data_IF_426211037885
#
_entry.id   IF_426211037885
#
_cell.length_a   1.000
_cell.length_b   1.000
_cell.length_c   1.000
_cell.angle_alpha   90.00
_cell.angle_beta   90.00
_cell.angle_gamma   90.00
#
_symmetry.space_group_name_H-M   'P 1'
#
loop_
_entity.id
_entity.type
_entity.pdbx_description
1 polymer ?
#
# COMPACT_ATOMS: atom_id res chain seq x y z
N UNK A 1 8.70 -13.91 -1.44
CA UNK A 1 8.56 -13.29 -0.33
C UNK A 1 7.35 -13.55 0.19
N UNK A 2 6.79 -14.06 1.67
CA UNK A 2 5.72 -13.69 2.41
C UNK A 2 5.84 -12.10 2.74
N UNK A 3 5.64 -10.96 2.28
CA UNK A 3 5.23 -10.16 2.39
C UNK A 3 4.18 -9.14 1.94
N UNK A 4 3.69 -8.11 2.16
CA UNK A 4 2.61 -7.74 1.60
C UNK A 4 2.92 -6.07 1.27
N UNK A 5 2.90 -5.70 0.38
CA UNK A 5 3.29 -4.45 0.17
C UNK A 5 2.05 -3.34 0.67
N UNK A 6 2.21 -1.95 1.30
CA UNK A 6 1.21 -1.32 1.59
C UNK A 6 1.52 0.17 1.12
N UNK A 7 0.55 0.89 0.37
CA UNK A 7 0.22 1.82 -0.21
C UNK A 7 0.04 3.23 0.93
N UNK A 8 0.73 4.24 0.20
CA UNK A 8 -0.49 5.59 0.43
C UNK A 8 -1.90 5.37 1.27
N UNK A 9 -2.61 5.17 0.27
CA UNK A 9 -3.96 4.93 0.78
C UNK A 9 -4.41 3.98 1.43
N UNK A 10 -3.49 2.85 1.84
CA UNK A 10 -3.78 1.79 2.72
C UNK A 10 -3.39 1.99 4.09
N UNK A 11 -2.30 3.36 4.58
CA UNK A 11 -1.68 3.72 5.70
C UNK A 11 -2.53 5.32 5.85
N UNK A 12 -2.89 6.11 5.24
CA UNK A 12 -3.96 6.56 5.43
C UNK A 12 -5.57 6.06 6.01
N UNK A 13 -6.56 5.10 5.11
CA UNK A 13 -7.08 4.36 5.24
C UNK A 13 -7.08 4.04 7.48
N UNK A 14 -6.06 3.20 7.33
CA UNK A 14 -5.25 2.67 8.82
C UNK A 14 -4.89 3.99 9.84
N UNK A 15 -4.58 5.26 9.40
CA UNK A 15 -4.57 6.38 10.30
C UNK A 15 -5.80 7.08 10.59
N UNK A 16 -6.57 6.94 9.28
CA UNK A 16 -7.56 8.07 9.52
C UNK A 16 -8.87 7.02 9.89
N UNK A 17 -9.66 7.37 11.09
CA UNK A 17 -10.83 6.87 11.30
C UNK A 17 -12.36 7.05 10.79
N UNK A 18 -12.34 8.38 10.34
CA UNK A 18 -13.14 8.99 9.47
C UNK A 18 -13.54 8.30 7.71
N UNK A 19 -11.97 7.40 7.57
CA UNK A 19 -12.15 7.39 6.37
C UNK A 19 -13.00 5.77 6.22
N UNK A 20 -13.81 5.98 5.37
CA UNK A 20 -14.88 4.68 4.99
C UNK A 20 -14.14 3.12 4.52
N UNK A 21 -12.68 3.22 4.42
CA UNK A 21 -12.17 2.51 3.89
C UNK A 21 -11.26 1.57 5.28
N UNK A 22 -11.50 2.41 6.55
CA UNK A 22 -10.90 2.55 7.90
C UNK A 22 -10.98 1.12 7.92
N UNK A 23 -12.12 0.41 8.88
CA UNK A 23 -12.52 -0.89 9.31
C UNK A 23 -11.59 -1.66 8.48
N UNK A 24 -11.82 -2.09 6.81
CA UNK A 24 -11.83 -2.57 5.78
C UNK A 24 -10.13 -2.85 5.86
N UNK A 25 -9.47 -1.91 6.00
CA UNK A 25 -7.89 -2.00 5.73
C UNK A 25 -7.76 -1.97 6.80
N UNK A 26 -8.02 -1.80 7.83
CA UNK A 26 -7.19 -2.06 9.10
C UNK A 26 -7.44 -4.00 9.30
N UNK A 27 -8.90 -4.52 9.03
CA UNK A 27 -8.78 -5.74 9.30
C UNK A 27 -7.60 -6.92 8.16
N UNK A 28 -7.30 -6.31 7.18
CA UNK A 28 -6.67 -6.61 5.71
C UNK A 28 -5.05 -6.56 6.42
N UNK A 29 -4.92 -5.69 7.13
CA UNK A 29 -3.50 -5.43 7.65
C UNK A 29 -3.43 -6.33 9.26
N UNK A 30 -4.49 -6.90 9.65
CA UNK A 30 -4.44 -7.83 10.78
C UNK A 30 -4.21 -8.52 10.55
N UNK A 31 -5.19 -9.61 9.32
CA UNK A 31 -4.92 -10.75 8.85
C UNK A 31 -3.99 -11.34 7.99
N UNK A 32 -2.96 -9.93 7.60
CA UNK A 32 -1.53 -10.36 7.07
C UNK A 32 -0.89 -10.69 8.32
N UNK A 33 -0.64 -9.68 9.26
CA UNK A 33 -0.22 -9.85 10.40
C UNK A 33 -0.27 -11.00 11.25
N UNK A 34 -1.66 -12.10 11.50
CA UNK A 34 -1.96 -12.74 11.94
C UNK A 34 -1.53 -13.65 11.25
N UNK A 35 -0.84 -13.89 9.82
CA UNK A 35 -0.55 -14.84 9.28
C UNK A 35 1.02 -14.84 9.14
N UNK A 36 1.01 -14.57 10.22
CA UNK A 36 2.95 -14.48 10.09
C UNK A 36 3.68 -13.89 8.88
N UNK A 37 2.55 -12.77 7.82
CA UNK A 37 3.44 -12.24 6.87
C UNK A 37 4.07 -10.80 6.69
N UNK A 38 5.09 -10.26 6.48
CA UNK A 38 5.52 -8.89 6.73
C UNK A 38 4.80 -7.87 5.86
N UNK A 39 4.67 -6.71 6.21
CA UNK A 39 4.26 -5.46 5.47
C UNK A 39 5.72 -4.96 4.98
N UNK A 40 5.39 -4.24 3.65
CA UNK A 40 6.46 -3.42 3.03
C UNK A 40 5.85 -2.61 2.69
N UNK A 41 7.09 -1.55 2.57
CA UNK A 41 7.01 -0.09 2.33
C UNK A 41 8.18 0.67 2.12
N UNK A 42 8.47 1.49 0.99
CA UNK A 42 9.15 2.70 0.69
C UNK A 42 9.29 3.35 1.35
N UNK A 43 10.71 4.99 1.85
CA UNK A 43 10.90 6.30 1.74
C UNK A 43 10.15 6.76 0.91
N UNK A 44 9.44 6.53 -0.14
CA UNK A 44 8.78 7.14 -1.30
C UNK A 44 7.23 7.44 -0.69
N UNK A 45 7.08 6.19 0.15
CA UNK A 45 5.23 6.00 0.41
C UNK A 45 5.42 6.63 1.97
N UNK A 46 6.49 6.61 2.37
CA UNK A 46 6.94 6.93 3.97
C UNK A 46 6.47 8.56 3.86
N UNK A 47 7.21 9.20 2.68
CA UNK A 47 7.28 10.57 2.52
C UNK A 47 5.70 11.12 1.98
N UNK A 48 4.85 10.58 1.00
CA UNK A 48 3.77 11.26 1.17
C UNK A 48 2.63 10.74 2.11
N UNK A 49 2.95 9.83 2.92
CA UNK A 49 1.82 9.02 4.09
C UNK A 49 1.95 10.08 5.21
N UNK A 50 3.41 10.65 5.74
CA UNK A 50 3.59 11.41 6.82
C UNK A 50 3.00 13.19 6.30
N UNK A 51 3.17 12.98 4.46
CA UNK A 51 2.79 14.87 4.55
C UNK A 51 1.08 14.46 4.15
N UNK A 52 0.66 13.96 3.99
CA UNK A 52 -1.12 13.56 4.34
C UNK A 52 -1.29 13.19 5.41
N UNK A 53 -1.36 13.04 6.34
CA UNK A 53 -1.33 12.59 8.03
C UNK A 53 -0.82 14.26 8.46
N UNK A 54 -0.25 14.88 8.26
CA UNK A 54 0.30 16.12 8.78
C UNK A 54 -0.87 17.11 8.37
N UNK A 55 -1.10 17.22 6.73
CA UNK A 55 -2.03 17.91 6.61
C UNK A 55 -3.62 17.81 6.47
N UNK A 56 -4.06 16.52 7.03
CA UNK A 56 -5.33 15.91 7.35
C UNK A 56 -5.86 15.36 8.55
N UNK A 57 -4.90 15.08 9.25
CA UNK A 57 -4.98 15.14 10.78
C UNK A 57 -3.94 15.65 12.22
N UNK A 58 -3.44 16.58 11.15
CA UNK A 58 -2.16 17.49 12.22
C UNK A 58 -1.03 16.56 12.59
N UNK A 59 -0.46 17.43 12.88
CA UNK A 59 1.47 16.66 13.54
C UNK A 59 1.13 15.70 14.64
N UNK A 60 0.38 15.91 15.45
CA UNK A 60 0.75 14.85 16.41
C UNK A 60 0.30 13.39 15.86
N UNK A 61 -0.69 13.06 15.31
CA UNK A 61 -1.22 12.30 14.23
C UNK A 61 -0.13 11.73 13.78
N UNK A 62 0.56 12.23 12.73
CA UNK A 62 2.00 12.11 11.83
C UNK A 62 2.95 11.64 12.52
N UNK A 63 3.28 12.46 13.80
CA UNK A 63 4.15 12.00 14.81
C UNK A 63 3.57 10.44 15.47
N UNK A 64 2.28 10.11 16.01
CA UNK A 64 1.70 8.98 16.35
C UNK A 64 2.28 7.50 15.21
N UNK A 65 1.41 7.95 14.13
CA UNK A 65 1.88 7.06 13.04
C UNK A 65 3.56 6.79 12.62
N UNK A 66 4.09 7.59 12.95
CA UNK A 66 6.16 7.95 12.20
C UNK A 66 6.03 6.58 13.25
N UNK A 67 5.59 6.62 14.96
CA UNK A 67 6.23 5.93 16.41
C UNK A 67 5.87 4.77 15.86
N UNK A 68 4.65 4.54 15.54
CA UNK A 68 4.69 2.92 15.26
C UNK A 68 5.20 1.98 14.11
N UNK A 69 5.55 3.12 12.51
CA UNK A 69 6.29 2.10 11.91
C UNK A 69 7.70 2.06 12.27
N UNK A 70 7.92 3.10 12.85
CA UNK A 70 9.70 3.48 12.72
C UNK A 70 10.17 2.28 14.02
N UNK A 71 9.34 1.60 15.01
CA UNK A 71 9.66 0.56 15.74
C UNK A 71 8.58 -0.72 15.66
N UNK A 72 8.39 -1.02 14.23
CA UNK A 72 7.86 -2.47 13.86
C UNK A 72 8.94 -2.93 13.18
N UNK A 73 8.61 -4.11 14.17
CA UNK A 73 9.79 -5.72 13.84
C UNK A 73 9.06 -5.89 12.50
N UNK A 74 7.77 -6.03 12.08
CA UNK A 74 6.56 -6.67 11.72
C UNK A 74 7.14 -5.89 9.78
N UNK A 75 7.46 -4.53 10.01
CA UNK A 75 7.65 -3.93 8.87
C UNK A 75 9.10 -3.90 7.98
N UNK A 76 9.01 -4.24 6.73
CA UNK A 76 10.30 -4.12 5.91
C UNK A 76 10.35 -2.47 4.96
N UNK A 77 11.52 -1.87 5.55
CA UNK A 77 11.05 -0.93 4.60
C UNK A 77 12.46 -1.27 3.19
N UNK A 78 12.01 -1.05 2.25
CA UNK A 78 12.60 -1.24 0.72
C UNK A 78 12.96 0.38 0.28
N UNK A 79 14.45 0.73 0.18
CA UNK A 79 14.72 1.47 -0.56
C UNK A 79 14.55 1.83 -1.98
N UNK A 80 14.51 2.97 -2.41
CA UNK A 80 14.40 3.24 -3.77
C UNK A 80 15.49 3.94 -4.50
N UNK A 81 16.50 2.78 -4.63
CA UNK A 81 18.00 3.61 -5.37
C UNK A 81 17.95 3.32 -6.56
N UNK A 82 18.89 3.59 -7.21
CA UNK A 82 19.62 3.95 -8.47
C UNK A 82 18.65 3.24 -9.72
N UNK A 83 18.73 1.82 -9.27
CA UNK A 83 18.25 0.31 -10.46
C UNK A 83 16.51 0.98 -10.31
N UNK A 84 16.24 1.08 -8.95
CA UNK A 84 14.44 1.00 -8.85
C UNK A 84 14.06 2.52 -9.09
N UNK A 85 14.76 3.42 -8.84
CA UNK A 85 14.19 4.77 -9.55
C UNK A 85 14.27 4.62 -11.08
N UNK A 86 15.28 4.43 -11.70
CA UNK A 86 15.28 4.38 -12.86
C UNK A 86 13.99 3.14 -13.78
N UNK A 87 13.52 2.12 -13.02
CA UNK A 87 12.79 1.50 -13.40
C UNK A 87 11.33 2.21 -12.90
N UNK A 88 11.04 2.94 -11.52
CA UNK A 88 10.20 3.43 -11.79
C UNK A 88 10.14 4.94 -12.55
N UNK A 89 10.96 5.71 -13.15
CA UNK A 89 10.70 6.35 -14.27
C UNK A 89 10.31 5.99 -15.21
N UNK A 90 10.63 5.19 -15.72
CA UNK A 90 10.42 4.09 -16.79
C UNK A 90 9.05 3.87 -17.57
N UNK A 91 8.74 3.64 -16.14
CA UNK A 91 7.09 3.12 -15.91
C UNK A 91 6.43 4.04 -16.16
N UNK A 92 6.97 5.12 -15.50
CA UNK A 92 6.08 6.98 -15.31
C UNK A 92 5.54 6.65 -17.17
N UNK A 93 6.68 7.13 -17.71
CA UNK A 93 6.60 7.95 -18.97
C UNK A 93 5.73 6.29 -19.80
N UNK A 94 5.75 5.31 -19.35
CA UNK A 94 4.94 4.49 -20.37
C UNK A 94 3.86 4.07 -20.07
N UNK A 95 3.07 3.97 -19.02
CA UNK A 95 1.63 4.11 -18.65
C UNK A 95 0.95 5.55 -18.65
N UNK A 96 0.79 5.59 -20.02
CA UNK A 96 -0.16 6.92 -21.41
C UNK A 96 -1.68 7.11 -20.46
N UNK A 97 -2.20 5.61 -20.25
CA UNK A 97 -3.35 5.83 -20.32
C UNK A 97 -4.08 5.28 -18.22
N UNK A 98 -3.09 5.66 -18.00
CA UNK A 98 -3.21 5.67 -16.33
C UNK A 98 -2.74 6.74 -15.56
N UNK A 99 -3.52 7.42 -14.40
CA UNK A 99 -3.21 8.19 -14.08
C UNK A 99 -2.29 7.98 -13.00
N UNK A 100 -0.96 7.64 -12.82
CA UNK A 100 -0.17 7.14 -11.79
C UNK A 100 0.61 8.42 -11.28
N UNK A 101 1.00 8.38 -10.12
CA UNK A 101 1.78 9.05 -9.40
C UNK A 101 3.37 8.53 -9.87
N UNK A 102 4.30 9.41 -9.61
CA UNK A 102 5.81 8.80 -9.34
C UNK A 102 5.96 7.47 -8.51
N UNK A 103 5.31 7.80 -7.16
CA UNK A 103 5.32 7.04 -6.46
C UNK A 103 4.49 5.93 -6.07
N UNK A 104 3.90 6.12 -7.30
CA UNK A 104 2.82 4.92 -7.44
C UNK A 104 4.07 3.98 -8.25
N UNK A 105 4.75 4.40 -9.39
CA UNK A 105 5.39 3.53 -9.96
C UNK A 105 6.68 2.91 -9.04
N UNK A 106 7.34 3.96 -8.41
CA UNK A 106 8.59 3.29 -7.44
C UNK A 106 7.92 2.14 -6.86
N UNK A 107 6.59 2.10 -5.99
CA UNK A 107 5.84 1.00 -5.29
C UNK A 107 5.73 0.02 -6.85
N UNK A 108 5.31 0.04 -7.63
CA UNK A 108 4.92 -1.32 -8.74
C UNK A 108 6.68 -1.54 -9.24
N UNK A 109 7.22 -0.75 -9.05
CA UNK A 109 9.18 -1.46 -9.90
C UNK A 109 9.49 -2.64 -8.49
N UNK A 110 9.18 -2.20 -7.12
CA UNK A 110 9.82 -2.92 -6.07
C UNK A 110 8.99 -4.07 -6.10
N UNK A 111 7.42 -3.93 -6.21
CA UNK A 111 6.49 -5.38 -6.32
C UNK A 111 6.38 -6.32 -7.41
N UNK A 112 7.15 -5.92 -8.21
CA UNK A 112 7.60 -6.65 -9.33
C UNK A 112 8.97 -7.29 -8.92
N UNK A 113 9.99 -6.42 -8.71
CA UNK A 113 11.07 -7.13 -8.55
C UNK A 113 11.57 -7.87 -7.40
N UNK A 114 10.50 -7.76 -6.56
CA UNK A 114 10.30 -8.73 -4.77
C UNK A 114 9.42 -9.48 -5.09
N UNK A 115 8.62 -9.70 -6.13
CA UNK A 115 7.56 -10.83 -6.59
C UNK A 115 6.33 -10.65 -5.60
N UNK A 116 6.25 -9.28 -5.03
CA UNK A 116 4.81 -9.17 -4.11
C UNK A 116 3.82 -9.57 -5.38
N UNK A 117 2.68 -10.18 -5.24
CA UNK A 117 1.22 -10.00 -5.66
C UNK A 117 0.45 -9.32 -5.08
N UNK A 118 -0.01 -8.71 -3.59
CA UNK A 118 -0.42 -8.41 -3.26
C UNK A 118 -0.40 -6.67 -2.38
N UNK A 119 -1.17 -6.05 -2.58
CA UNK A 119 -0.93 -4.47 -2.07
C UNK A 119 -2.24 -4.17 -1.15
N UNK A 120 -1.84 -3.78 -0.20
CA UNK A 120 -3.01 -2.61 0.44
C UNK A 120 -3.12 -1.81 0.50
N UNK A 121 -3.89 -0.91 -0.47
CA UNK A 121 -4.26 0.52 -0.74
C UNK A 121 -5.93 0.46 -1.15
N UNK A 122 -6.52 1.76 -1.22
CA UNK A 122 -7.71 2.16 -1.45
C UNK A 122 -7.35 2.45 -3.23
N UNK A 123 -6.42 2.65 -3.70
CA UNK A 123 -5.94 3.07 -5.34
C UNK A 123 -6.23 1.68 -5.90
N UNK A 124 -7.32 1.79 -7.05
CA UNK A 124 -7.56 1.09 -7.79
C UNK A 124 -6.96 0.90 -9.02
N UNK A 125 -5.99 1.64 -9.46
CA UNK A 125 -4.87 1.36 -9.89
C UNK A 125 -3.64 0.37 -10.24
N UNK A 126 -3.55 -0.26 -8.83
CA UNK A 126 -2.81 -1.31 -8.85
C UNK A 126 -3.32 -2.49 -9.26
N UNK A 127 -4.80 -2.49 -8.82
CA UNK A 127 -5.54 -3.88 -9.75
C UNK A 127 -5.30 -3.61 -11.07
N UNK A 128 -5.47 -2.43 -11.85
CA UNK A 128 -5.33 -2.71 -13.08
C UNK A 128 -3.99 -2.96 -13.57
N UNK A 129 -2.70 -2.91 -13.09
CA UNK A 129 -1.51 -3.27 -13.48
C UNK A 129 -0.89 -4.57 -13.23
N UNK A 130 -2.33 -5.40 -12.44
CA UNK A 130 -2.25 -6.79 -12.39
C UNK A 130 -1.77 -6.97 -10.87
N UNK A 131 -1.89 -6.13 -9.45
CA UNK A 131 -1.89 -6.66 -8.75
C UNK A 131 -2.75 -7.25 -8.52
N UNK A 132 -2.72 -7.82 -6.61
CA UNK A 132 -4.35 -8.34 -5.92
C UNK A 132 -4.11 -6.95 -4.90
N UNK A 133 -5.47 -6.67 -5.04
CA UNK A 133 -5.90 -5.50 -3.78
C UNK A 133 -6.55 -5.57 -2.95
N UNK A 134 -6.34 -5.67 -1.72
CA UNK A 134 -7.01 -5.31 -0.66
C UNK A 134 -7.30 -4.55 0.35
N UNK A 135 -8.15 -4.06 0.70
CA UNK A 135 -9.55 -5.05 1.16
C UNK A 135 -10.22 -5.30 0.04
N UNK A 136 -10.05 -6.70 -0.01
CA UNK A 136 -11.12 -7.09 -1.73
C UNK A 136 -12.61 -6.56 -1.88
N UNK A 137 -12.91 -5.94 -3.40
CA UNK A 137 -13.87 -5.11 -3.60
C UNK A 137 -15.06 -5.67 -3.00
N UNK A 138 -16.61 -5.66 -2.33
CA UNK A 138 -17.18 -6.05 -2.12
C UNK A 138 -18.44 -6.38 -3.01
N UNK A 139 -18.13 -6.49 -4.23
CA UNK A 139 -18.35 -7.19 -5.95
C UNK A 139 -17.62 -8.56 -5.75
N UNK A 140 -16.78 -8.54 -5.17
CA UNK A 140 -15.89 -10.02 -5.07
C UNK A 140 -16.50 -10.79 -3.72
N UNK A 141 -17.26 -10.44 -2.97
CA UNK A 141 -17.89 -10.98 -1.53
C UNK A 141 -19.10 -11.29 -2.09
N UNK A 142 -19.62 -10.98 -3.32
CA UNK A 142 -21.17 -11.80 -3.33
C UNK A 142 -20.97 -12.53 -4.23
N UNK A 143 -19.65 -13.35 -4.71
CA UNK A 143 -19.50 -14.67 -5.66
C UNK A 143 -19.51 -15.90 -4.63
N UNK A 144 -20.37 -16.25 -3.84
CA UNK A 144 -19.76 -17.52 -3.80
C UNK A 144 -20.78 -18.64 -4.50
N UNK A 145 -20.39 -19.24 -4.86
CA UNK A 145 -21.40 -20.14 -6.03
C UNK A 145 -22.27 -20.64 -4.92
N UNK A 146 -23.41 -20.56 -5.84
CA UNK A 146 -24.42 -21.25 -5.27
C UNK A 146 -24.17 -22.75 -5.02
N UNK A 147 -24.16 -23.44 -4.26
CA UNK A 147 -24.22 -24.81 -4.33
C UNK A 147 -25.54 -25.29 -4.44
N UNK A 148 -25.48 -25.90 -5.91
CA UNK A 148 -26.86 -26.71 -6.53
C UNK A 148 -27.28 -27.37 -5.37
#
# INVERSE_FOLDING_TARGET
>A
MNAVFVDTGGWMACADGADPAHASCMAARDEVLEAGRLLITTEFVVDETLTLIRFRLGLGAAKAWWQQIDGSTRLRWERVENDRFERARQLFFQYRDKDLSFTDCTSIAIMRELKLATVITTDRHFHQVGFDVLPASRSRRARKPRRA
#
